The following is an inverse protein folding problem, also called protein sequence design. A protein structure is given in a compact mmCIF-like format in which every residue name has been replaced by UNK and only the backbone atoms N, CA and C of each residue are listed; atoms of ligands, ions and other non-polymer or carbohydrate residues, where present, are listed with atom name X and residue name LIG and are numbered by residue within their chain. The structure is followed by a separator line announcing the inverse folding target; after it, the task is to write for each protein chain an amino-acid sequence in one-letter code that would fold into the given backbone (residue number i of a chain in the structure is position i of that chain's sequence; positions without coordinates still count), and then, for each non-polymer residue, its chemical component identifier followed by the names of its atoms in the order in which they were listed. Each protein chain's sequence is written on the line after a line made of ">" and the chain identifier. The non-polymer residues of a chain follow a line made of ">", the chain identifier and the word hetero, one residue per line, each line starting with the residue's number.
data_IF_373093732890
#
_entry.id   IF_373093732890
#
_cell.length_a   1.000
_cell.length_b   1.000
_cell.length_c   1.000
_cell.angle_alpha   90.00
_cell.angle_beta   90.00
_cell.angle_gamma   90.00
#
_symmetry.space_group_name_H-M   'P 1'
#
loop_
_entity.id
_entity.type
_entity.pdbx_description
1 polymer ?
#
# COMPACT_ATOMS: atom_id res chain seq x y z
N UNK A 1 2.77 -3.31 -22.01
CA UNK A 1 1.29 -3.06 -23.02
C UNK A 1 1.60 -2.77 -24.38
N UNK A 2 2.62 -1.56 -24.40
CA UNK A 2 3.24 -1.13 -25.73
C UNK A 2 3.45 -1.89 -26.76
N UNK A 3 3.62 -2.56 -26.56
CA UNK A 3 4.60 -3.41 -27.69
C UNK A 3 3.62 -4.55 -28.73
N UNK A 4 2.70 -4.37 -27.70
CA UNK A 4 1.71 -5.68 -28.25
C UNK A 4 0.99 -5.42 -30.14
N UNK A 5 0.52 -6.53 -30.67
CA UNK A 5 -0.03 -6.07 -31.80
C UNK A 5 -1.60 -6.66 -31.97
N UNK A 6 -2.25 -5.39 -32.42
CA UNK A 6 -2.25 -3.89 -32.24
C UNK A 6 -1.87 -3.53 -30.92
N UNK A 7 -0.56 -1.99 -30.50
CA UNK A 7 -0.52 -1.66 -29.67
C UNK A 7 -1.89 -1.84 -28.45
N UNK A 8 -1.12 -1.68 -27.05
CA UNK A 8 -2.28 -1.98 -26.03
C UNK A 8 -3.37 -2.71 -26.51
N UNK A 9 -3.22 -4.13 -27.02
CA UNK A 9 -4.31 -4.61 -27.35
C UNK A 9 -5.27 -4.93 -25.97
N UNK A 10 -6.69 -4.87 -25.78
CA UNK A 10 -6.75 -5.77 -24.36
C UNK A 10 -7.11 -7.87 -24.86
N UNK A 11 -7.35 -7.88 -25.59
CA UNK A 11 -7.60 -9.43 -26.21
C UNK A 11 -6.26 -9.87 -25.76
N UNK A 12 -5.26 -9.23 -25.84
CA UNK A 12 -4.02 -9.89 -25.73
C UNK A 12 -3.43 -10.01 -24.31
N UNK A 13 -4.33 -8.75 -23.66
CA UNK A 13 -3.85 -8.83 -22.04
C UNK A 13 -5.28 -9.64 -21.30
N UNK A 14 -6.03 -10.05 -21.71
CA UNK A 14 -7.11 -10.92 -21.24
C UNK A 14 -6.80 -12.47 -21.45
N UNK A 15 -5.96 -12.78 -22.72
CA UNK A 15 -5.36 -14.27 -23.05
C UNK A 15 -4.15 -14.70 -22.31
N UNK A 16 -3.07 -13.42 -21.86
CA UNK A 16 -2.24 -13.66 -20.41
C UNK A 16 -2.73 -13.77 -19.31
N UNK A 17 -3.93 -12.74 -18.99
CA UNK A 17 -4.51 -13.30 -17.55
C UNK A 17 -4.78 -14.61 -17.43
N UNK A 18 -5.59 -15.09 -18.05
CA UNK A 18 -6.33 -16.37 -18.23
C UNK A 18 -4.93 -17.46 -18.15
N UNK A 19 -4.06 -16.87 -18.80
CA UNK A 19 -3.30 -18.70 -19.03
C UNK A 19 -1.97 -17.99 -17.83
N UNK A 20 -1.63 -16.93 -17.41
CA UNK A 20 -1.12 -16.61 -15.78
C UNK A 20 -2.27 -16.77 -14.70
N UNK A 21 -2.92 -17.27 -14.72
CA UNK A 21 -4.29 -17.18 -13.54
C UNK A 21 -4.06 -18.46 -13.80
N UNK A 22 -4.15 -19.92 -14.91
CA UNK A 22 -4.21 -21.02 -15.08
C UNK A 22 -3.12 -21.39 -14.55
N UNK A 23 -1.72 -20.94 -14.62
CA UNK A 23 -0.37 -21.56 -14.01
C UNK A 23 -0.65 -20.88 -12.66
N UNK A 24 -0.91 -19.93 -11.70
CA UNK A 24 -0.68 -19.54 -10.42
C UNK A 24 -1.55 -20.19 -9.57
N UNK A 25 -2.96 -20.79 -10.11
CA UNK A 25 -3.47 -21.48 -9.53
C UNK A 25 -3.30 -23.54 -9.36
N UNK A 26 -2.37 -23.58 -10.10
CA UNK A 26 -1.57 -24.81 -10.08
C UNK A 26 -0.58 -24.62 -9.05
N UNK A 27 0.47 -23.55 -8.47
CA UNK A 27 1.18 -23.66 -7.90
C UNK A 27 0.57 -23.09 -6.81
N UNK A 28 -0.49 -23.13 -6.54
CA UNK A 28 -1.01 -22.73 -5.16
C UNK A 28 -1.65 -21.54 -4.36
N UNK A 29 -1.32 -20.65 -5.63
CA UNK A 29 -2.00 -19.20 -5.51
C UNK A 29 -3.45 -18.89 -5.88
N UNK A 30 -3.98 -18.38 -4.93
CA UNK A 30 -5.47 -17.74 -5.60
C UNK A 30 -5.44 -16.78 -6.63
N UNK A 31 -5.79 -17.01 -7.70
CA UNK A 31 -6.09 -15.92 -8.80
C UNK A 31 -7.11 -14.74 -8.83
N UNK A 32 -7.44 -14.93 -8.12
CA UNK A 32 -8.80 -14.00 -7.61
C UNK A 32 -8.06 -12.94 -6.34
N UNK A 33 -6.86 -13.34 -5.98
CA UNK A 33 -6.01 -12.26 -4.99
C UNK A 33 -4.89 -11.26 -5.61
N UNK A 34 -4.58 -11.90 -6.90
CA UNK A 34 -3.68 -11.46 -8.02
C UNK A 34 -3.90 -10.55 -8.41
N UNK A 35 -3.88 -9.03 -8.36
CA UNK A 35 -3.70 -8.18 -9.65
C UNK A 35 -3.07 -7.93 -10.49
N UNK A 36 -3.78 -7.98 -11.87
CA UNK A 36 -3.48 -8.09 -12.94
C UNK A 36 -3.36 -6.65 -13.08
N UNK A 37 -2.49 -6.60 -13.42
CA UNK A 37 -1.78 -4.83 -13.69
C UNK A 37 -1.45 -4.43 -15.07
N UNK A 38 -2.04 -3.89 -16.44
CA UNK A 38 -1.24 -3.86 -17.45
C UNK A 38 -0.39 -2.39 -17.42
N UNK A 39 0.63 -2.76 -17.53
CA UNK A 39 1.73 -1.46 -17.27
C UNK A 39 2.75 -1.66 -18.94
N UNK A 40 3.00 -0.51 -18.82
CA UNK A 40 4.06 -0.44 -19.78
C UNK A 40 5.61 0.02 -19.07
N UNK A 41 6.32 -0.63 -18.76
CA UNK A 41 7.56 -0.02 -18.09
C UNK A 41 8.61 0.73 -18.33
N UNK A 42 7.85 1.14 -20.27
CA UNK A 42 9.06 1.63 -20.88
C UNK A 42 8.40 3.27 -20.35
N UNK A 43 7.04 3.18 -21.42
CA UNK A 43 6.11 4.49 -21.68
C UNK A 43 5.42 5.05 -19.85
N UNK A 44 5.52 3.87 -19.01
CA UNK A 44 5.20 4.99 -17.32
C UNK A 44 3.44 4.53 -17.43
N UNK A 45 3.23 4.04 -18.24
CA UNK A 45 1.50 3.42 -18.44
C UNK A 45 1.01 2.68 -17.28
N UNK A 46 0.23 3.21 -16.41
CA UNK A 46 -0.48 2.62 -15.17
C UNK A 46 0.60 2.15 -13.80
N UNK A 47 1.81 2.73 -14.10
CA UNK A 47 2.82 2.71 -12.90
C UNK A 47 2.72 3.24 -11.70
N UNK A 48 2.35 4.74 -11.67
CA UNK A 48 2.07 5.24 -10.71
C UNK A 48 0.49 6.32 -10.88
N UNK A 49 0.46 6.80 -12.29
CA UNK A 49 -0.99 7.27 -12.42
C UNK A 49 -1.40 6.47 -13.76
N UNK A 50 -3.10 6.64 -13.50
CA UNK A 50 -3.59 5.51 -14.92
C UNK A 50 -3.43 6.56 -16.32
N UNK A 51 -2.93 5.36 -17.09
CA UNK A 51 -2.84 5.75 -18.60
C UNK A 51 -4.23 6.14 -19.33
N UNK A 52 -3.86 7.43 -19.91
CA UNK A 52 -4.80 7.09 -21.44
C UNK A 52 -5.44 6.47 -22.33
N UNK A 53 -3.97 5.36 -22.40
CA UNK A 53 -4.05 4.94 -23.92
C UNK A 53 -4.44 2.81 -23.06
N UNK A 54 -4.54 2.90 -22.08
CA UNK A 54 -5.38 1.55 -21.32
C UNK A 54 -5.62 1.59 -19.51
N UNK A 55 -7.35 1.73 -19.93
CA UNK A 55 -8.31 1.51 -18.41
C UNK A 55 -7.32 -0.01 -17.73
N UNK A 56 -7.09 0.49 -16.50
CA UNK A 56 -7.06 -0.33 -15.61
C UNK A 56 -8.52 -1.10 -15.08
N UNK A 57 -8.64 -2.22 -15.57
CA UNK A 57 -9.72 -2.94 -14.85
C UNK A 57 -9.77 -3.53 -13.60
N UNK A 58 -10.30 -2.85 -12.28
CA UNK A 58 -10.26 -2.99 -11.10
C UNK A 58 -9.58 -1.81 -10.35
N UNK A 59 -9.22 -0.72 -10.81
CA UNK A 59 -8.75 0.48 -9.87
C UNK A 59 -7.14 0.21 -9.70
N UNK A 60 -6.69 -0.64 -9.94
CA UNK A 60 -4.93 -1.25 -9.33
C UNK A 60 -4.26 -0.42 -10.06
N UNK A 61 -3.85 0.79 -9.65
CA UNK A 61 -2.72 1.28 -10.58
C UNK A 61 -1.37 0.80 -9.58
N UNK A 62 -0.31 0.64 -10.47
CA UNK A 62 1.00 0.07 -9.99
C UNK A 62 1.86 1.55 -9.43
N UNK A 63 2.29 0.91 -7.85
CA UNK A 63 2.90 1.72 -6.89
C UNK A 63 1.76 2.68 -6.62
N UNK A 64 0.67 2.53 -5.59
CA UNK A 64 0.32 3.92 -4.84
C UNK A 64 1.53 4.35 -3.60
N UNK A 65 1.61 5.46 -4.48
CA UNK A 65 2.62 6.30 -3.50
C UNK A 65 2.11 6.56 -2.38
N UNK A 66 2.20 5.93 -1.47
CA UNK A 66 1.15 6.35 -0.13
C UNK A 66 1.89 7.96 0.31
N UNK A 67 1.14 8.81 0.45
CA UNK A 67 0.98 10.27 1.55
C UNK A 67 -0.03 10.46 2.03
N UNK A 68 -0.80 9.77 1.83
CA UNK A 68 -2.25 10.06 3.05
C UNK A 68 -2.76 8.87 3.92
N UNK A 69 -1.94 8.81 5.27
CA UNK A 69 -3.15 9.18 6.06
C UNK A 69 -4.05 8.08 5.74
N UNK A 70 -4.16 6.90 6.73
CA UNK A 70 -5.11 6.02 6.85
C UNK A 70 -5.17 5.32 8.56
N UNK A 71 -6.55 5.20 9.06
CA UNK A 71 -7.41 4.59 10.19
C UNK A 71 -6.42 3.14 9.88
N UNK A 72 -5.68 3.05 11.37
CA UNK A 72 -4.96 1.74 11.20
C UNK A 72 -5.28 1.38 12.47
N UNK A 73 -5.66 -0.06 12.71
CA UNK A 73 -5.89 -0.52 13.95
C UNK A 73 -4.37 -0.90 14.43
N UNK A 74 -3.76 -0.82 15.63
CA UNK A 74 -2.36 -1.13 16.00
C UNK A 74 -2.37 -1.42 17.33
N UNK A 75 -1.62 -2.35 17.82
CA UNK A 75 -1.62 -3.40 19.45
C UNK A 75 -0.43 -3.30 19.84
N UNK A 76 -0.46 -2.79 20.67
CA UNK A 76 0.94 -2.16 21.75
C UNK A 76 1.26 -3.48 22.05
N UNK A 77 2.31 -3.79 22.42
CA UNK A 77 2.82 -5.14 22.40
C UNK A 77 3.93 -4.75 23.91
N UNK A 78 5.27 -4.15 23.91
CA UNK A 78 6.02 -4.31 24.76
C UNK A 78 6.33 -2.81 24.48
N UNK A 79 5.93 -1.72 25.13
CA UNK A 79 6.67 -0.47 24.79
C UNK A 79 6.80 -0.16 26.52
N UNK A 80 7.68 0.36 26.95
CA UNK A 80 8.17 0.37 28.57
C UNK A 80 7.83 2.00 29.01
N UNK A 81 7.13 2.93 27.70
CA UNK A 81 6.78 4.06 28.38
C UNK A 81 5.65 4.00 27.39
N UNK A 82 4.70 5.43 27.29
CA UNK A 82 3.69 5.94 27.01
C UNK A 82 3.91 6.00 25.16
N UNK A 83 2.85 5.88 24.84
CA UNK A 83 2.92 6.47 23.53
C UNK A 83 1.86 7.40 22.95
N UNK A 84 1.94 8.58 22.49
CA UNK A 84 1.07 9.86 22.60
C UNK A 84 1.25 10.13 21.07
N UNK A 85 0.81 10.79 20.79
CA UNK A 85 0.31 11.61 19.15
C UNK A 85 1.70 12.36 19.19
N UNK A 86 2.13 12.10 17.69
CA UNK A 86 3.44 12.34 17.21
C UNK A 86 4.74 11.77 17.44
N UNK A 87 4.50 10.52 18.11
CA UNK A 87 5.23 9.24 18.32
C UNK A 87 5.74 9.06 16.89
N UNK A 88 7.07 9.06 16.79
CA UNK A 88 8.10 8.84 15.19
C UNK A 88 8.29 7.56 15.38
N UNK A 89 7.88 6.03 15.30
CA UNK A 89 8.94 4.86 15.39
C UNK A 89 9.50 4.73 14.02
N UNK A 90 9.79 3.49 13.86
CA UNK A 90 10.11 3.02 12.58
C UNK A 90 9.22 2.10 12.02
N UNK A 91 8.42 2.03 10.82
CA UNK A 91 7.62 0.77 10.46
C UNK A 91 8.56 0.02 9.02
N UNK A 92 8.10 -1.61 9.56
CA UNK A 92 8.74 -2.61 8.58
C UNK A 92 7.27 -2.76 8.13
N UNK A 93 6.97 -3.02 6.90
CA UNK A 93 5.72 -3.08 6.00
C UNK A 93 6.69 -4.05 4.68
N UNK A 94 6.47 -5.32 4.38
CA UNK A 94 6.67 -5.89 3.78
C UNK A 94 8.25 -5.78 3.76
N UNK A 95 9.07 -5.06 2.50
CA UNK A 95 10.30 -4.90 2.31
C UNK A 95 10.53 -3.25 2.63
N UNK A 96 9.56 -2.65 3.40
CA UNK A 96 10.05 -1.17 3.43
C UNK A 96 10.04 -0.95 4.23
N UNK A 97 11.70 -0.16 4.87
CA UNK A 97 11.36 0.16 6.56
C UNK A 97 11.35 1.70 6.55
N UNK A 98 10.82 2.20 6.76
CA UNK A 98 10.42 3.71 7.10
C UNK A 98 9.82 4.26 8.28
N UNK A 99 10.63 5.33 8.88
CA UNK A 99 10.30 6.25 10.45
C UNK A 99 8.71 6.68 9.50
N UNK A 100 7.57 6.29 10.13
CA UNK A 100 5.94 7.00 10.74
C UNK A 100 6.10 8.01 11.58
N UNK A 101 5.25 9.00 11.51
CA UNK A 101 4.46 9.68 12.27
C UNK A 101 3.86 9.18 13.21
N UNK A 102 2.70 8.65 14.32
CA UNK A 102 1.59 8.71 14.40
C UNK A 102 0.58 10.42 14.28
N UNK A 103 0.78 10.79 14.23
CA UNK A 103 -0.57 11.66 13.49
C UNK A 103 -0.94 12.27 14.94
N UNK A 104 -2.00 11.26 14.71
CA UNK A 104 -3.46 11.34 15.78
C UNK A 104 -3.64 9.94 16.47
N UNK A 105 -4.31 9.81 17.98
CA UNK A 105 -4.59 8.32 18.17
C UNK A 105 -6.14 8.78 18.07
N UNK A 106 -7.07 8.12 17.05
CA UNK A 106 -8.44 8.32 17.05
C UNK A 106 -9.02 7.72 18.00
N UNK A 107 -8.74 6.25 18.32
CA UNK A 107 -9.46 5.41 19.23
C UNK A 107 -9.07 4.55 19.96
N UNK A 108 -9.17 4.48 21.00
CA UNK A 108 -8.88 3.15 22.06
C UNK A 108 -9.95 1.99 21.71
N UNK A 109 -9.10 1.29 21.19
CA UNK A 109 -10.19 0.04 21.25
C UNK A 109 -9.99 -1.58 22.30
N UNK A 110 -11.04 -2.23 22.56
CA UNK A 110 -10.52 -3.41 23.28
C UNK A 110 -9.56 -4.45 22.16
N UNK A 111 -8.85 -4.84 22.80
CA UNK A 111 -8.17 -6.12 21.97
C UNK A 111 -8.89 -7.44 21.69
N UNK A 112 -9.63 -7.83 22.79
CA UNK A 112 -10.13 -8.96 22.29
C UNK A 112 -12.12 -8.61 21.61
N UNK A 113 -12.64 -7.40 22.11
CA UNK A 113 -13.98 -7.79 21.72
C UNK A 113 -14.22 -6.22 20.00
N UNK A 114 -12.81 -5.44 20.05
CA UNK A 114 -12.78 -4.42 19.20
C UNK A 114 -13.95 -3.29 19.45
N UNK A 115 -14.36 -3.56 20.57
CA UNK A 115 -15.27 -2.47 20.76
C UNK A 115 -14.46 -1.44 21.06
N UNK A 116 -14.88 0.54 21.02
CA UNK A 116 -14.13 1.37 21.11
C UNK A 116 -14.42 1.34 22.90
N UNK A 117 -13.25 2.01 23.03
CA UNK A 117 -13.55 1.87 24.60
C UNK A 117 -13.60 3.67 25.13
N UNK A 118 -12.22 4.46 24.18
CA UNK A 118 -11.86 5.62 24.38
C UNK A 118 -12.17 6.70 23.15
N UNK A 119 -12.52 7.67 22.39
CA UNK A 119 -12.30 8.52 21.65
C UNK A 119 -11.08 9.54 21.81
N UNK A 120 -10.23 9.16 20.69
CA UNK A 120 -9.20 10.57 21.13
C UNK A 120 -8.17 9.87 22.69
N UNK A 121 -7.74 9.32 22.74
CA UNK A 121 -7.01 8.98 23.67
C UNK A 121 -5.67 9.71 23.97
N UNK A 122 -5.68 10.06 25.06
CA UNK A 122 -4.22 11.10 25.08
C UNK A 122 -2.93 10.17 24.97
N UNK A 123 -3.01 9.13 25.54
CA UNK A 123 -1.63 8.23 25.27
C UNK A 123 -2.36 6.81 25.56
N UNK A 124 -1.26 6.29 25.23
CA UNK A 124 -1.05 4.40 24.95
C UNK A 124 -0.48 3.66 25.29
N UNK A 125 -0.80 2.89 26.28
CA UNK A 125 0.39 2.07 27.06
C UNK A 125 0.57 0.37 26.71
N UNK A 126 1.23 -0.33 27.12
CA UNK A 126 1.64 -2.07 26.65
C UNK A 126 -0.01 -2.32 26.89
N UNK A 127 -0.63 -3.22 26.12
CA UNK A 127 -1.74 -4.11 25.88
C UNK A 127 -2.75 -3.36 25.11
N UNK A 128 -1.94 -2.54 24.94
CA UNK A 128 -3.82 -1.57 24.15
C UNK A 128 -3.84 -1.97 22.98
N UNK A 129 -5.07 -1.81 22.48
CA UNK A 129 -5.38 -1.31 21.18
C UNK A 129 -5.97 -0.26 20.58
N UNK A 130 -5.42 0.43 19.60
CA UNK A 130 -5.90 1.59 18.83
C UNK A 130 -5.94 1.82 17.31
N UNK A 131 -7.04 2.73 16.84
CA UNK A 131 -7.07 2.95 15.40
C UNK A 131 -6.28 4.69 15.74
N UNK A 132 -4.97 4.61 14.92
CA UNK A 132 -4.02 5.53 14.61
C UNK A 132 -4.18 6.18 13.25
N UNK A 133 -3.52 7.40 12.84
CA UNK A 133 -3.56 8.15 11.73
C UNK A 133 -1.93 8.09 11.75
N UNK A 134 -1.41 7.52 10.61
CA UNK A 134 0.41 7.77 10.51
C UNK A 134 0.43 8.47 9.15
N UNK A 135 1.59 9.15 9.53
CA UNK A 135 2.23 10.06 8.39
C UNK A 135 3.66 9.55 8.10
N UNK A 136 3.87 9.00 6.74
CA UNK A 136 5.30 8.49 6.49
C UNK A 136 6.08 9.47 6.33
N UNK A 137 7.39 10.03 7.16
CA UNK A 137 8.64 10.91 6.33
C UNK A 137 8.93 10.61 5.76
N UNK A 138 8.94 9.73 4.60
CA UNK A 138 9.46 9.36 3.50
C UNK A 138 8.22 8.99 2.21
N UNK A 139 8.21 8.61 0.71
CA UNK A 139 7.12 8.14 0.17
C UNK A 139 7.36 6.89 0.42
N UNK A 140 6.50 6.40 0.61
CA UNK A 140 6.08 4.44 1.34
C UNK A 140 5.06 4.11 0.16
N UNK A 141 4.89 2.61 0.10
CA UNK A 141 4.03 1.76 -0.72
C UNK A 141 3.27 0.81 0.35
N UNK A 142 2.17 1.43 0.28
CA UNK A 142 1.41 0.07 1.63
C UNK A 142 -0.22 0.14 0.51
N UNK A 143 -0.74 -0.85 1.16
CA UNK A 143 -2.21 -1.49 0.58
C UNK A 143 -2.64 -1.96 1.85
N UNK A 144 -4.09 -1.82 1.48
CA UNK A 144 -5.18 -1.69 2.55
C UNK A 144 -4.96 -3.49 2.46
N UNK A 145 -5.15 -4.00 3.73
CA UNK A 145 -4.94 -5.59 4.03
C UNK A 145 -6.11 -6.24 3.54
N UNK A 146 -7.59 -5.97 2.98
CA UNK A 146 -8.13 -6.86 2.97
C UNK A 146 -8.15 -6.55 1.26
N UNK A 147 -7.60 -5.88 0.80
CA UNK A 147 -6.86 -5.41 -0.92
C UNK A 147 -5.72 -6.45 -1.11
N UNK A 148 -4.92 -6.69 -0.34
CA UNK A 148 -3.63 -6.74 -0.49
C UNK A 148 -3.31 -7.28 0.65
N UNK A 149 -3.21 -8.69 1.31
CA UNK A 149 -2.60 -8.47 2.45
C UNK A 149 -0.47 -8.59 3.21
N UNK A 150 -0.34 -8.96 2.36
CA UNK A 150 1.17 -9.24 2.52
C UNK A 150 1.81 -7.56 2.62
N UNK A 151 1.34 -6.70 1.45
CA UNK A 151 1.12 -4.84 2.02
C UNK A 151 0.69 -4.17 2.99
N UNK A 152 -0.42 -5.03 3.58
CA UNK A 152 -1.28 -4.10 4.52
C UNK A 152 -0.61 -5.03 6.16
N UNK A 153 -0.03 -5.29 6.56
CA UNK A 153 0.83 -6.17 7.57
C UNK A 153 1.64 -5.33 7.77
N UNK A 154 2.04 -4.59 8.99
CA UNK A 154 3.32 -4.21 9.23
C UNK A 154 3.76 -4.04 11.08
N UNK A 155 5.31 -3.96 11.12
CA UNK A 155 5.38 -4.32 12.57
C UNK A 155 6.13 -2.70 13.13
N UNK A 156 5.64 -2.53 14.06
CA UNK A 156 6.27 -0.97 14.36
C UNK A 156 7.55 -1.35 15.38
N UNK A 157 8.43 -0.80 14.92
CA UNK A 157 9.98 -0.86 15.86
C UNK A 157 10.28 0.55 16.40
N UNK A 158 11.06 0.26 17.56
CA UNK A 158 11.61 1.38 18.44
C UNK A 158 12.62 0.64 18.64
N UNK A 159 14.05 1.79 18.50
CA UNK A 159 15.20 1.07 19.31
C UNK A 159 15.54 -0.32 19.40
N UNK A 160 15.18 -1.42 17.51
CA UNK A 160 15.05 -2.69 17.69
C UNK A 160 14.26 -3.45 18.44
N UNK A 161 12.86 -3.27 18.78
CA UNK A 161 12.28 -3.56 19.62
C UNK A 161 11.31 -3.47 19.01
N UNK A 162 10.30 -4.49 18.37
CA UNK A 162 8.90 -4.55 17.98
C UNK A 162 7.97 -4.35 19.20
N UNK A 163 7.23 -2.88 19.22
CA UNK A 163 6.74 -2.06 20.16
C UNK A 163 4.88 -2.07 20.00
N UNK A 164 4.67 -1.94 18.66
CA UNK A 164 3.44 -2.57 18.32
C UNK A 164 3.03 -2.88 16.91
N UNK A 165 2.13 -3.80 16.13
CA UNK A 165 1.59 -4.07 15.44
C UNK A 165 0.52 -3.96 14.88
N UNK A 166 0.24 -4.06 13.59
CA UNK A 166 -0.90 -3.38 12.87
C UNK A 166 -1.48 -4.37 11.66
N UNK A 167 -2.23 -3.89 11.21
CA UNK A 167 -3.12 -4.13 9.69
C UNK A 167 -3.83 -2.97 9.39
N UNK A 168 -3.54 -2.59 7.95
CA UNK A 168 -4.28 -0.84 7.26
C UNK A 168 -5.56 -1.33 6.93
N UNK A 169 -6.36 -0.63 7.49
CA UNK A 169 -7.80 -0.91 7.01
C UNK A 169 -7.62 -0.11 5.67
N UNK A 170 -7.42 0.96 5.74
CA UNK A 170 -7.67 2.04 4.80
C UNK A 170 -6.14 3.01 4.37
N UNK A 171 -6.06 3.61 2.96
CA UNK A 171 -5.15 4.02 2.22
C UNK A 171 -5.67 5.51 1.98
N UNK A 172 -5.05 6.65 2.06
CA UNK A 172 -5.37 7.74 1.27
C UNK A 172 -4.07 7.74 0.14
N UNK A 173 -4.45 7.52 -1.33
CA UNK A 173 -3.50 7.46 -2.14
C UNK A 173 -2.99 8.83 -2.59
N UNK A 174 -1.70 9.11 -2.34
CA UNK A 174 -1.19 10.64 -3.23
C UNK A 174 -1.80 10.57 -4.32
N UNK A 175 -2.51 11.81 -4.60
CA UNK A 175 -2.28 11.91 -6.24
C UNK A 175 -0.79 12.16 -6.61
N UNK A 176 -0.44 11.79 -7.21
CA UNK A 176 1.14 11.63 -8.01
C UNK A 176 0.58 12.57 -9.20
N UNK A 177 1.85 13.39 -9.51
CA UNK A 177 1.87 14.19 -10.21
C UNK A 177 3.04 13.22 -11.03
N UNK A 178 3.08 13.95 -12.55
CA UNK A 178 3.89 12.80 -12.93
C UNK A 178 5.81 12.61 -13.09
N UNK A 179 5.98 11.72 -12.78
CA UNK A 179 7.40 11.32 -12.40
C UNK A 179 8.44 11.09 -13.25
N UNK A 180 9.31 11.58 -12.97
CA UNK A 180 10.47 12.11 -14.05
C UNK A 180 10.41 10.81 -15.37
N UNK A 181 9.88 10.97 -16.41
CA UNK A 181 10.14 10.31 -17.41
C UNK A 181 11.35 10.22 -18.10
N UNK A 182 11.87 8.76 -18.43
CA UNK A 182 13.34 8.80 -18.64
C UNK A 182 13.18 9.24 -19.87
N UNK A 183 14.50 10.02 -20.69
CA UNK A 183 14.37 10.34 -22.26
C UNK A 183 14.10 9.25 -22.79
N UNK A 184 14.43 7.92 -22.39
CA UNK A 184 13.95 6.72 -22.96
C UNK A 184 12.77 6.19 -23.45
N UNK A 185 11.98 6.80 -22.50
CA UNK A 185 10.53 6.42 -22.17
C UNK A 185 10.19 8.16 -23.29
N UNK A 186 10.63 9.30 -22.85
CA UNK A 186 9.90 9.92 -24.01
C UNK A 186 10.37 10.18 -25.52
N UNK A 187 11.08 9.33 -26.17
CA UNK A 187 11.39 8.55 -27.39
C UNK A 187 10.77 7.44 -27.78
N UNK A 188 10.15 7.00 -26.81
CA UNK A 188 9.14 5.89 -26.76
C UNK A 188 7.71 7.01 -27.50
N UNK A 189 7.46 7.71 -26.29
CA UNK A 189 6.05 8.41 -26.52
C UNK A 189 5.77 9.33 -27.99
N UNK A 190 7.51 9.64 -28.61
CA UNK A 190 7.58 10.40 -29.97
C UNK A 190 6.97 9.85 -30.62
N UNK A 191 7.87 8.43 -30.93
CA UNK A 191 7.42 7.53 -32.12
C UNK A 191 6.31 6.47 -32.68
N UNK A 192 5.53 6.85 -31.56
CA UNK A 192 4.18 6.43 -31.76
C UNK A 192 3.44 7.69 -31.94
N UNK A 193 3.47 8.43 -32.38
CA UNK A 193 2.64 9.58 -32.96
C UNK A 193 3.10 9.21 -34.55
#
# INVERSE_FOLDING_TARGET
>A
MDSTEPPYSEKRYDEIVKEVSAYIKKIGYNPATVPFVPISGWHGDNMLEPSPNVSVRGGWLGTSIFGGVGEIPVIILNHPGQISAGYSPVIDCHTAHIACKFAELKEKIDRRSGKKLEDNPKSLKSGDAAIVEMIPGKPMCVESFSQYPPLGRFAVRDMRQTVAVGVIKNVEKKSGGAGKVTKSAQKAQKAGK
#
